data_IF_079963818414
#
_entry.id   IF_079963818414
#
_cell.length_a   1.000
_cell.length_b   1.000
_cell.length_c   1.000
_cell.angle_alpha   90.00
_cell.angle_beta   90.00
_cell.angle_gamma   90.00
#
_symmetry.space_group_name_H-M   'P 1'
#
loop_
_entity.id
_entity.type
_entity.pdbx_description
1 polymer ?
#
# COMPACT_ATOMS: atom_id res chain seq x y z
N UNK A 1 86.45 38.20 21.46
CA UNK A 1 86.48 37.26 22.49
C UNK A 1 85.30 38.28 22.95
N UNK A 2 84.09 36.99 23.53
CA UNK A 2 83.09 36.82 24.43
C UNK A 2 81.80 38.11 24.38
N UNK A 3 80.78 37.95 24.25
CA UNK A 3 79.33 36.79 24.81
C UNK A 3 78.46 37.12 24.27
N UNK A 4 77.83 36.08 24.11
CA UNK A 4 76.21 35.76 23.37
C UNK A 4 75.46 36.21 24.50
N UNK A 5 74.15 37.29 24.48
CA UNK A 5 72.79 37.64 24.94
C UNK A 5 71.87 37.52 24.38
N UNK A 6 71.14 36.17 24.63
CA UNK A 6 69.32 36.35 25.89
C UNK A 6 68.75 36.48 24.71
N UNK A 7 67.77 35.57 24.50
CA UNK A 7 66.44 35.29 24.20
C UNK A 7 65.71 36.25 24.58
N UNK A 8 64.46 36.42 23.84
CA UNK A 8 63.31 37.05 24.01
C UNK A 8 62.63 37.88 22.88
N UNK A 9 61.47 37.69 21.96
CA UNK A 9 60.58 36.88 22.47
C UNK A 9 59.47 37.25 21.23
N UNK A 10 58.72 36.47 20.55
CA UNK A 10 57.65 36.80 19.92
C UNK A 10 56.13 36.87 20.46
N UNK A 11 54.90 37.30 20.87
CA UNK A 11 54.30 37.13 19.65
C UNK A 11 53.00 38.25 18.77
N UNK A 12 53.38 37.88 17.29
CA UNK A 12 52.38 38.97 16.77
C UNK A 12 51.23 37.75 16.64
N UNK A 13 50.44 37.31 16.98
CA UNK A 13 49.78 36.08 16.80
C UNK A 13 48.34 36.08 17.66
N UNK A 14 48.06 36.91 18.50
CA UNK A 14 46.66 37.23 19.32
C UNK A 14 46.11 38.19 18.84
N UNK A 15 46.41 38.92 17.78
CA UNK A 15 44.99 39.56 17.16
C UNK A 15 43.92 38.99 16.55
N UNK A 16 44.42 38.14 15.74
CA UNK A 16 43.77 37.74 14.50
C UNK A 16 42.36 36.66 15.31
N UNK A 17 43.61 36.26 16.24
CA UNK A 17 41.90 35.23 17.20
C UNK A 17 40.79 35.96 17.72
N UNK A 18 41.20 36.87 18.23
CA UNK A 18 39.99 38.05 19.06
C UNK A 18 38.59 38.37 17.30
N UNK A 19 39.20 38.27 16.72
CA UNK A 19 38.65 39.04 15.80
C UNK A 19 37.41 37.38 15.08
N UNK A 20 38.13 36.26 15.20
CA UNK A 20 37.00 34.95 14.59
C UNK A 20 36.45 34.87 15.84
N UNK A 21 36.68 35.08 16.85
CA UNK A 21 35.52 34.86 18.97
C UNK A 21 34.74 35.85 18.67
N UNK A 22 35.08 37.14 17.87
CA UNK A 22 33.49 37.79 18.53
C UNK A 22 32.79 38.04 17.06
N UNK A 23 33.05 37.37 15.89
CA UNK A 23 31.89 36.70 14.93
C UNK A 23 31.16 35.79 15.17
N UNK A 24 31.41 35.05 16.55
CA UNK A 24 30.67 33.78 16.85
C UNK A 24 29.50 34.13 18.31
N UNK A 25 29.60 35.53 18.19
CA UNK A 25 28.42 35.75 19.30
C UNK A 25 26.73 36.29 18.58
N UNK A 26 26.08 35.16 18.55
CA UNK A 26 24.81 35.51 18.58
C UNK A 26 24.52 35.08 17.32
N UNK A 27 24.68 33.96 17.07
CA UNK A 27 22.76 33.54 16.52
C UNK A 27 21.79 33.07 17.17
N UNK A 28 20.42 33.68 17.52
CA UNK A 28 19.50 33.57 18.15
C UNK A 28 19.21 32.05 18.34
N UNK A 29 19.27 31.53 19.68
CA UNK A 29 18.83 30.21 19.95
C UNK A 29 17.60 29.79 18.93
N UNK A 30 17.27 28.79 17.96
CA UNK A 30 16.11 28.30 17.32
C UNK A 30 15.22 28.02 18.50
N UNK A 31 14.26 29.27 18.68
CA UNK A 31 12.97 28.99 19.92
C UNK A 31 12.07 27.58 19.25
N UNK A 32 12.57 26.33 20.26
CA UNK A 32 12.23 25.38 19.81
C UNK A 32 10.51 25.49 19.73
N UNK A 33 9.39 25.35 18.44
CA UNK A 33 8.47 25.45 18.67
C UNK A 33 7.27 24.53 19.38
N UNK A 34 6.95 25.80 20.34
CA UNK A 34 6.35 25.31 21.39
C UNK A 34 4.90 24.21 20.58
N UNK A 35 5.13 22.61 20.67
CA UNK A 35 4.20 21.89 20.15
C UNK A 35 3.04 22.02 21.16
N UNK A 36 2.00 22.55 20.65
CA UNK A 36 0.23 22.07 20.87
C UNK A 36 0.56 21.03 21.98
N UNK A 37 0.05 21.07 23.37
CA UNK A 37 0.07 19.63 23.63
C UNK A 37 -0.71 18.89 23.31
N UNK A 38 -0.51 17.50 23.27
CA UNK A 38 -1.27 16.49 22.12
C UNK A 38 -2.79 16.58 22.46
N UNK A 39 -3.52 16.40 21.76
CA UNK A 39 -5.12 16.37 21.87
C UNK A 39 -5.48 14.82 22.43
N UNK A 40 -6.35 14.81 23.85
CA UNK A 40 -6.51 14.29 24.16
C UNK A 40 -7.24 12.69 23.49
N UNK A 41 -6.31 11.71 23.60
CA UNK A 41 -6.41 10.57 22.72
C UNK A 41 -7.59 10.03 23.82
N UNK A 42 -8.77 9.88 22.94
CA UNK A 42 -10.11 8.91 23.29
C UNK A 42 -9.42 7.76 23.31
N UNK A 43 -8.57 6.90 23.87
CA UNK A 43 -8.31 5.49 23.96
C UNK A 43 -9.35 4.48 23.03
N UNK A 44 -10.64 4.44 23.57
CA UNK A 44 -11.74 3.38 23.20
C UNK A 44 -11.80 4.06 21.18
N UNK A 45 -11.69 5.40 20.95
CA UNK A 45 -12.05 5.83 19.41
C UNK A 45 -11.02 5.12 18.70
N UNK A 46 -9.64 5.30 19.68
CA UNK A 46 -8.57 4.87 18.56
C UNK A 46 -8.71 3.12 18.65
N UNK A 47 -8.51 2.52 19.34
CA UNK A 47 -8.83 1.08 19.65
C UNK A 47 -10.19 0.58 18.54
N UNK A 48 -11.13 1.06 18.37
CA UNK A 48 -12.18 1.31 17.66
C UNK A 48 -11.49 0.97 16.42
N UNK A 49 -10.83 2.10 16.04
CA UNK A 49 -10.01 2.26 14.45
C UNK A 49 -9.11 1.42 14.41
N UNK A 50 -8.26 0.86 15.38
CA UNK A 50 -7.64 -0.56 14.83
C UNK A 50 -7.95 -1.60 14.87
N UNK A 51 -9.49 -2.19 15.30
CA UNK A 51 -10.04 -3.04 14.96
C UNK A 51 -10.69 -3.13 13.34
N UNK A 52 -11.10 -1.56 13.54
CA UNK A 52 -12.13 -1.49 12.25
C UNK A 52 -11.20 -1.55 11.08
N UNK A 53 -9.94 -1.30 11.04
CA UNK A 53 -8.71 -1.06 9.94
C UNK A 53 -8.52 -2.76 9.86
N UNK A 54 -8.28 -3.76 11.06
CA UNK A 54 -7.64 -4.87 10.91
C UNK A 54 -8.66 -5.62 9.95
N UNK A 55 -10.23 -5.91 10.14
CA UNK A 55 -11.33 -6.48 9.87
C UNK A 55 -11.12 -5.94 8.73
N UNK A 56 -10.94 -4.58 7.90
CA UNK A 56 -10.87 -3.85 6.70
C UNK A 56 -9.68 -4.94 5.85
N UNK A 57 -8.55 -4.72 6.50
CA UNK A 57 -7.57 -5.53 5.66
C UNK A 57 -7.68 -7.07 5.98
N UNK A 58 -8.04 -7.81 6.93
CA UNK A 58 -8.62 -9.22 6.95
C UNK A 58 -9.51 -9.56 6.10
N UNK A 59 -10.87 -9.00 5.51
CA UNK A 59 -11.40 -8.83 4.40
C UNK A 59 -10.82 -8.49 2.99
N UNK A 60 -9.73 -7.52 2.97
CA UNK A 60 -9.34 -7.87 1.43
C UNK A 60 -8.35 -8.60 1.51
N UNK A 61 -7.56 -9.20 2.46
CA UNK A 61 -6.77 -10.67 2.12
C UNK A 61 -7.85 -11.85 1.77
N UNK A 62 -9.17 -11.82 2.32
CA UNK A 62 -10.32 -12.81 2.41
C UNK A 62 -10.52 -12.52 0.51
N UNK A 63 -11.14 -11.66 0.24
CA UNK A 63 -11.36 -11.40 -1.14
C UNK A 63 -9.89 -11.58 -2.32
N UNK A 64 -8.48 -11.00 -1.64
CA UNK A 64 -7.86 -11.80 -2.80
C UNK A 64 -7.85 -13.37 -2.87
N UNK A 65 -7.43 -13.57 -2.17
CA UNK A 65 -7.42 -15.41 -1.33
C UNK A 65 -8.69 -16.00 -3.05
N UNK A 66 -9.85 -15.34 -2.27
CA UNK A 66 -11.20 -16.21 -3.26
C UNK A 66 -10.94 -15.64 -4.65
N UNK A 67 -10.47 -14.64 -5.09
CA UNK A 67 -10.12 -14.27 -6.38
C UNK A 67 -9.41 -15.39 -6.96
N UNK A 68 -8.45 -15.37 -6.40
CA UNK A 68 -6.92 -16.24 -6.72
C UNK A 68 -7.32 -17.66 -6.81
N UNK A 69 -8.53 -18.18 -5.72
CA UNK A 69 -9.01 -19.47 -5.81
C UNK A 69 -9.77 -20.04 -7.46
N UNK A 70 -11.01 -19.09 -7.41
CA UNK A 70 -11.91 -18.24 -8.29
C UNK A 70 -11.01 -18.39 -9.80
N UNK A 71 -10.30 -17.88 -10.19
CA UNK A 71 -9.45 -17.74 -11.28
C UNK A 71 -8.47 -19.40 -11.74
N UNK A 72 -7.98 -20.12 -10.46
CA UNK A 72 -7.54 -20.86 -10.47
C UNK A 72 -8.16 -22.50 -11.21
N UNK A 73 -9.59 -22.21 -10.56
CA UNK A 73 -10.46 -22.90 -10.94
C UNK A 73 -10.94 -23.04 -12.29
N UNK A 74 -11.75 -21.53 -12.68
CA UNK A 74 -11.42 -21.60 -14.06
C UNK A 74 -10.67 -21.96 -15.17
N UNK A 75 -9.96 -21.63 -14.42
CA UNK A 75 -8.50 -21.89 -15.91
C UNK A 75 -8.27 -23.65 -15.55
N UNK A 76 -8.20 -24.31 -14.73
CA UNK A 76 -7.79 -25.65 -14.75
C UNK A 76 -9.40 -26.26 -15.21
N UNK A 77 -10.99 -25.83 -15.19
CA UNK A 77 -11.67 -26.22 -15.75
C UNK A 77 -11.60 -26.00 -17.11
N UNK A 78 -11.50 -24.64 -17.60
CA UNK A 78 -11.36 -24.59 -18.93
C UNK A 78 -10.09 -25.10 -19.65
N UNK A 79 -9.23 -25.53 -19.41
CA UNK A 79 -8.25 -26.60 -19.81
C UNK A 79 -8.29 -27.81 -19.51
N UNK A 80 -9.17 -28.41 -19.14
CA UNK A 80 -9.71 -29.84 -19.08
C UNK A 80 -10.89 -29.95 -19.86
N UNK A 81 -11.68 -28.54 -20.09
CA UNK A 81 -12.49 -28.98 -21.28
C UNK A 81 -12.08 -29.02 -22.37
N UNK A 82 -10.99 -28.17 -22.60
CA UNK A 82 -10.67 -28.37 -24.41
C UNK A 82 -9.63 -29.36 -24.40
N UNK A 83 -8.96 -29.92 -23.57
CA UNK A 83 -8.68 -31.10 -23.49
C UNK A 83 -9.62 -32.29 -23.97
N UNK A 84 -10.75 -32.21 -23.26
CA UNK A 84 -11.48 -33.36 -23.24
C UNK A 84 -12.66 -33.58 -24.19
N UNK A 85 -12.82 -32.13 -24.76
CA UNK A 85 -14.13 -32.08 -25.81
C UNK A 85 -13.66 -31.65 -27.09
N UNK A 86 -12.64 -31.08 -26.89
CA UNK A 86 -12.18 -30.34 -28.32
C UNK A 86 -10.61 -31.34 -28.45
N UNK A 87 -10.78 -32.16 -28.99
CA UNK A 87 -9.55 -33.20 -29.33
C UNK A 87 -8.88 -32.87 -30.32
N UNK A 88 -9.20 -32.60 -31.75
CA UNK A 88 -8.35 -32.02 -32.45
C UNK A 88 -7.28 -30.22 -32.23
N UNK A 89 -7.63 -30.10 -31.38
CA UNK A 89 -7.10 -28.70 -30.61
C UNK A 89 -7.59 -27.40 -31.45
N UNK A 90 -8.90 -27.54 -31.93
CA UNK A 90 -9.43 -26.53 -32.51
C UNK A 90 -9.98 -25.78 -31.38
N UNK A 91 -8.85 -24.03 -31.39
CA UNK A 91 -9.06 -23.15 -30.64
C UNK A 91 -10.59 -21.87 -31.30
N UNK A 92 -11.00 -22.58 -32.05
CA UNK A 92 -12.62 -21.64 -32.25
C UNK A 92 -13.46 -22.46 -31.84
N UNK A 93 -13.54 -21.75 -30.40
CA UNK A 93 -15.16 -22.05 -29.73
C UNK A 93 -15.97 -20.89 -30.06
N UNK A 94 -17.11 -21.15 -30.71
CA UNK A 94 -18.05 -20.10 -30.91
C UNK A 94 -18.78 -19.92 -29.11
N UNK A 95 -18.83 -18.06 -29.71
CA UNK A 95 -19.35 -17.49 -28.37
C UNK A 95 -19.88 -18.06 -27.53
N UNK A 96 -21.19 -18.60 -27.99
CA UNK A 96 -22.38 -19.19 -27.64
C UNK A 96 -22.28 -20.37 -27.10
N UNK A 97 -20.94 -21.65 -27.90
CA UNK A 97 -21.12 -22.62 -26.83
C UNK A 97 -20.19 -22.54 -25.98
N UNK A 98 -19.42 -21.77 -25.62
CA UNK A 98 -18.84 -21.06 -24.22
C UNK A 98 -19.75 -20.84 -23.86
N UNK A 99 -20.71 -19.68 -24.09
CA UNK A 99 -21.20 -19.19 -22.46
C UNK A 99 -22.64 -20.44 -22.12
N UNK A 100 -22.65 -21.25 -22.89
CA UNK A 100 -23.45 -22.52 -22.79
C UNK A 100 -23.31 -23.31 -21.82
N UNK A 101 -21.83 -23.68 -21.88
CA UNK A 101 -21.07 -24.51 -21.35
C UNK A 101 -20.56 -23.82 -19.84
N UNK A 102 -20.02 -22.59 -20.17
CA UNK A 102 -20.09 -21.33 -18.69
C UNK A 102 -21.02 -21.42 -17.75
N UNK A 103 -22.26 -21.62 -18.41
CA UNK A 103 -23.51 -20.91 -17.42
C UNK A 103 -23.86 -22.50 -17.11
N UNK A 104 -24.24 -23.46 -17.29
CA UNK A 104 -23.85 -24.55 -17.15
C UNK A 104 -23.21 -25.14 -15.60
N UNK A 105 -21.99 -24.88 -16.13
CA UNK A 105 -21.01 -25.13 -14.87
C UNK A 105 -20.77 -23.89 -13.66
N UNK A 106 -20.93 -23.05 -13.96
CA UNK A 106 -20.78 -22.22 -12.86
C UNK A 106 -21.98 -21.09 -12.39
N UNK A 107 -22.65 -21.41 -12.97
CA UNK A 107 -24.35 -20.09 -12.65
C UNK A 107 -25.72 -21.56 -12.71
N UNK A 108 -25.81 -21.90 -10.96
CA UNK A 108 -26.75 -23.03 -10.81
C UNK A 108 -28.50 -22.41 -11.55
N UNK A 109 -28.82 -23.52 -11.86
CA UNK A 109 -30.66 -23.61 -12.45
C UNK A 109 -31.67 -22.06 -11.27
N UNK A 110 -31.80 -22.24 -10.06
CA UNK A 110 -31.87 -21.23 -8.97
C UNK A 110 -31.55 -19.78 -9.55
N UNK A 111 -30.31 -19.35 -9.57
CA UNK A 111 -29.58 -18.14 -9.87
C UNK A 111 -30.03 -17.53 -11.26
N UNK A 112 -30.54 -18.61 -12.10
CA UNK A 112 -30.76 -17.87 -13.31
C UNK A 112 -32.18 -17.82 -13.02
N UNK A 113 -33.09 -18.71 -12.48
CA UNK A 113 -34.71 -18.49 -11.82
C UNK A 113 -34.76 -17.10 -11.14
N UNK A 114 -33.31 -16.85 -10.71
CA UNK A 114 -33.46 -15.29 -9.59
C UNK A 114 -33.37 -14.21 -10.71
N UNK A 115 -32.45 -14.12 -11.92
CA UNK A 115 -32.12 -13.33 -12.58
C UNK A 115 -33.17 -12.98 -13.55
N UNK A 116 -33.97 -14.18 -14.20
CA UNK A 116 -35.15 -14.18 -14.78
C UNK A 116 -36.61 -13.28 -14.09
N UNK A 117 -36.59 -13.75 -12.54
CA UNK A 117 -37.49 -13.05 -11.73
C UNK A 117 -37.28 -11.39 -11.94
N UNK A 118 -36.23 -11.34 -11.18
CA UNK A 118 -35.32 -9.51 -11.19
C UNK A 118 -35.96 -8.69 -13.03
N UNK A 119 -35.15 -9.50 -14.06
CA UNK A 119 -35.69 -8.95 -14.86
C UNK A 119 -37.41 -9.27 -15.45
N UNK A 120 -38.17 -9.63 -15.18
CA UNK A 120 -39.58 -9.75 -15.12
C UNK A 120 -40.51 -8.47 -14.36
N UNK A 121 -39.85 -7.99 -13.02
CA UNK A 121 -40.11 -7.17 -12.27
C UNK A 121 -39.78 -5.76 -13.19
N UNK A 122 -38.38 -5.79 -13.54
CA UNK A 122 -38.36 -4.52 -14.52
C UNK A 122 -38.68 -4.64 -15.65
N UNK A 123 -39.12 -5.24 -16.25
CA UNK A 123 -39.88 -4.94 -17.56
C UNK A 123 -41.07 -5.00 -17.53
N UNK A 124 -41.76 -5.12 -15.92
CA UNK A 124 -42.90 -4.80 -16.25
C UNK A 124 -43.44 -3.23 -15.84
N UNK A 125 -42.70 -2.57 -15.48
CA UNK A 125 -42.82 -1.00 -15.31
C UNK A 125 -42.58 -0.54 -16.23
#
# INVERSE_FOLDING_TARGET
MALRGRRGGAPAREDEQRRDEQAEQQVPAPQSPVLPPPPPVDYGVFMQGLVQAMQTQAHTQAALQAQLEAQERVDVWWASLMRTRFEDGAIEVAWDEFVRLFRAKFVPEHIQDRMEQEFCKVSSL
#
